data_IF_058960155898
#
_entry.id   IF_058960155898
#
_cell.length_a   1.000
_cell.length_b   1.000
_cell.length_c   1.000
_cell.angle_alpha   90.00
_cell.angle_beta   90.00
_cell.angle_gamma   90.00
#
_symmetry.space_group_name_H-M   'P 1'
#
loop_
_entity.id
_entity.type
_entity.pdbx_description
1 polymer ?
#
# COMPACT_ATOMS: atom_id res chain seq x y z
N UNK A 1 27.54 10.94 1.80
CA UNK A 1 26.37 10.79 1.04
C UNK A 1 24.97 11.12 2.21
N UNK A 2 24.50 12.64 2.11
CA UNK A 2 23.54 12.40 2.62
C UNK A 2 22.10 11.60 2.21
N UNK A 3 21.48 10.41 2.94
CA UNK A 3 20.19 9.38 2.57
C UNK A 3 19.33 10.43 1.99
N UNK A 4 18.90 10.14 0.89
CA UNK A 4 17.46 11.04 0.16
C UNK A 4 16.31 10.34 0.81
N UNK A 5 16.40 10.84 1.71
CA UNK A 5 15.04 10.35 2.27
C UNK A 5 13.37 10.33 1.72
N UNK A 6 12.92 9.62 1.00
CA UNK A 6 11.93 10.10 0.49
C UNK A 6 10.40 10.06 1.24
N UNK A 7 10.26 11.02 0.99
CA UNK A 7 9.31 11.98 1.86
C UNK A 7 8.01 11.47 1.53
N UNK A 8 7.67 10.30 1.74
CA UNK A 8 6.14 10.01 1.46
C UNK A 8 5.14 10.46 2.42
N UNK A 9 5.21 12.04 2.40
CA UNK A 9 4.37 12.68 2.79
C UNK A 9 2.76 12.65 2.54
N UNK A 10 2.23 11.40 2.69
CA UNK A 10 0.69 10.88 2.65
C UNK A 10 -0.09 10.18 3.03
N UNK A 11 0.52 9.76 4.64
CA UNK A 11 -0.34 8.78 5.17
C UNK A 11 -0.96 9.49 6.37
N UNK A 12 -1.17 10.30 6.56
CA UNK A 12 -2.17 11.33 7.62
C UNK A 12 -2.85 12.29 7.21
N UNK A 13 -4.31 12.01 8.19
CA UNK A 13 -5.74 12.44 7.66
C UNK A 13 -7.04 11.30 7.05
N UNK A 14 -7.39 10.72 7.99
CA UNK A 14 -8.62 9.98 7.74
C UNK A 14 -9.01 9.91 9.81
N UNK A 15 -8.32 9.87 10.48
CA UNK A 15 -8.62 9.53 11.68
C UNK A 15 -10.01 10.54 12.64
N UNK A 16 -10.16 11.51 12.68
CA UNK A 16 -10.78 12.25 13.22
C UNK A 16 -12.44 12.01 12.86
N UNK A 17 -12.85 10.88 11.99
CA UNK A 17 -14.52 11.21 12.13
C UNK A 17 -14.95 10.07 12.60
N UNK A 18 -13.85 8.86 13.66
CA UNK A 18 -14.67 7.68 14.07
C UNK A 18 -14.83 7.66 15.52
N UNK A 19 -14.32 8.84 16.13
CA UNK A 19 -14.50 8.52 17.76
C UNK A 19 -15.92 8.78 18.30
N UNK A 20 -16.67 8.87 17.36
CA UNK A 20 -18.62 8.96 18.22
C UNK A 20 -19.39 7.61 17.96
N UNK A 21 -18.70 6.19 18.37
CA UNK A 21 -19.45 5.36 18.69
C UNK A 21 -19.51 4.50 19.29
N UNK A 22 -19.54 4.48 20.86
CA UNK A 22 -19.49 4.03 22.17
C UNK A 22 -20.40 3.09 22.34
N UNK A 23 -20.59 1.91 21.48
CA UNK A 23 -22.14 1.13 21.50
C UNK A 23 -21.79 0.42 22.94
N UNK A 24 -23.21 -0.31 22.99
CA UNK A 24 -23.16 -0.98 24.50
C UNK A 24 -22.15 -2.71 24.76
N UNK A 25 -21.20 -2.30 23.67
CA UNK A 25 -20.61 -4.43 23.69
C UNK A 25 -19.52 -4.48 24.65
N UNK A 26 -19.34 -3.17 25.68
CA UNK A 26 -18.53 -3.85 26.48
C UNK A 26 -18.70 -4.54 28.36
N UNK A 27 -20.76 -4.64 28.07
CA UNK A 27 -20.93 -4.86 29.77
C UNK A 27 -21.34 -6.64 29.29
N UNK A 28 -20.32 -7.44 28.17
CA UNK A 28 -20.98 -8.49 28.13
C UNK A 28 -19.43 -9.31 28.03
N UNK A 29 -18.35 -8.34 28.66
CA UNK A 29 -17.19 -9.42 29.24
C UNK A 29 -17.54 -9.29 30.30
N UNK A 30 -18.04 -9.52 31.31
CA UNK A 30 -18.02 -9.86 32.80
C UNK A 30 -19.69 -10.44 33.11
N UNK A 31 -19.72 -12.36 33.48
CA UNK A 31 -20.19 -13.16 34.32
C UNK A 31 -20.06 -14.26 33.52
N UNK A 32 -19.02 -15.16 32.82
CA UNK A 32 -18.91 -16.36 32.98
C UNK A 32 -17.53 -17.06 34.13
N UNK A 33 -18.46 -17.57 35.26
CA UNK A 33 -18.00 -18.08 36.00
C UNK A 33 -16.79 -19.29 36.16
N UNK A 34 -15.81 -19.09 36.52
CA UNK A 34 -14.25 -19.66 37.22
C UNK A 34 -15.05 -20.90 37.22
N UNK A 35 -15.03 -22.30 37.00
CA UNK A 35 -14.97 -23.62 37.26
C UNK A 35 -15.09 -24.32 36.34
N UNK A 36 -13.95 -24.94 35.49
CA UNK A 36 -13.32 -26.15 34.92
C UNK A 36 -11.89 -26.02 34.48
N UNK A 37 -10.70 -26.56 34.97
CA UNK A 37 -9.68 -27.27 34.76
C UNK A 37 -8.81 -26.07 33.63
N UNK A 38 -7.67 -25.59 33.82
CA UNK A 38 -6.84 -25.76 34.13
C UNK A 38 -5.79 -26.62 32.83
N UNK A 39 -4.66 -26.48 31.98
CA UNK A 39 -3.69 -26.68 31.36
C UNK A 39 -4.60 -26.73 29.47
N UNK A 40 -4.30 -25.56 29.50
CA UNK A 40 -3.98 -24.31 28.15
C UNK A 40 -3.86 -23.27 28.54
N UNK A 41 -2.62 -22.52 28.45
CA UNK A 41 -2.68 -21.07 28.85
C UNK A 41 -2.69 -20.46 27.07
N UNK A 42 -3.89 -20.26 26.89
CA UNK A 42 -4.59 -19.27 25.73
C UNK A 42 -4.41 -17.84 26.42
N UNK A 43 -3.17 -17.26 26.32
CA UNK A 43 -2.81 -15.89 26.50
C UNK A 43 -3.89 -15.12 25.48
N UNK A 44 -4.94 -14.60 25.89
CA UNK A 44 -5.88 -13.54 24.63
C UNK A 44 -4.83 -12.68 25.02
N UNK A 45 -4.22 -12.09 23.71
CA UNK A 45 -3.11 -10.64 23.53
C UNK A 45 -4.27 -9.73 23.82
N UNK A 46 -4.07 -8.48 25.05
CA UNK A 46 -4.56 -7.16 25.03
C UNK A 46 -5.17 -6.75 23.79
N UNK A 47 -6.53 -6.37 23.71
CA UNK A 47 -6.69 -5.46 22.49
C UNK A 47 -5.97 -4.41 22.44
N UNK A 48 -5.39 -3.95 23.32
CA UNK A 48 -5.06 -2.43 23.52
C UNK A 48 -3.67 -2.61 22.35
N UNK A 49 -3.16 -3.63 22.51
CA UNK A 49 -1.96 -3.86 21.42
C UNK A 49 -1.75 -4.44 20.57
N UNK A 50 -2.86 -4.47 19.70
CA UNK A 50 -2.97 -4.82 18.25
C UNK A 50 -2.46 -3.87 17.44
N UNK A 51 -1.27 -3.85 16.61
CA UNK A 51 -0.68 -2.69 15.75
C UNK A 51 -2.07 -2.66 14.58
N UNK A 52 -2.45 -0.73 14.12
CA UNK A 52 -3.46 -0.21 13.21
C UNK A 52 -3.17 -0.93 11.79
N UNK A 53 -2.91 -1.64 11.11
CA UNK A 53 -3.22 -1.82 9.70
C UNK A 53 -4.89 -2.81 9.53
N UNK A 54 -5.53 -1.85 9.62
CA UNK A 54 -6.97 -2.78 9.58
C UNK A 54 -7.49 -2.87 7.58
N UNK A 55 -6.86 -3.14 6.66
CA UNK A 55 -7.43 -4.04 5.58
C UNK A 55 -8.76 -4.65 6.13
N UNK A 56 -9.77 -4.55 5.13
CA UNK A 56 -10.98 -5.13 5.34
C UNK A 56 -10.90 -6.22 4.08
N UNK A 57 -11.22 -7.63 4.29
CA UNK A 57 -11.18 -8.16 3.29
C UNK A 57 -12.47 -8.73 2.85
N UNK A 58 -13.06 -8.59 2.05
CA UNK A 58 -14.14 -10.02 2.04
C UNK A 58 -13.79 -11.39 1.47
N UNK A 59 -14.56 -11.99 2.38
CA UNK A 59 -14.34 -13.81 2.03
C UNK A 59 -15.65 -14.50 1.93
N UNK A 60 -15.80 -15.27 1.30
CA UNK A 60 -16.81 -16.06 1.05
C UNK A 60 -16.97 -17.32 1.74
N UNK A 61 -18.27 -17.52 2.57
CA UNK A 61 -18.97 -18.84 2.92
C UNK A 61 -18.95 -19.39 1.68
N UNK A 62 -18.60 -20.26 1.37
CA UNK A 62 -18.94 -21.63 0.45
C UNK A 62 -20.25 -22.25 0.59
N UNK A 63 -20.49 -22.67 2.48
CA UNK A 63 -21.95 -23.19 2.89
C UNK A 63 -23.02 -22.81 2.82
N UNK A 64 -22.64 -21.51 3.17
CA UNK A 64 -24.14 -20.35 2.60
C UNK A 64 -24.65 -19.50 1.34
N UNK A 65 -22.93 -19.55 0.71
CA UNK A 65 -23.36 -18.94 -0.22
C UNK A 65 -23.38 -17.31 0.00
N UNK A 66 -22.59 -16.89 1.10
CA UNK A 66 -22.82 -15.65 2.08
C UNK A 66 -21.33 -14.97 1.87
N UNK A 67 -21.04 -13.87 1.59
CA UNK A 67 -19.70 -12.92 1.62
C UNK A 67 -19.73 -12.37 2.78
N UNK A 68 -18.59 -12.43 4.06
CA UNK A 68 -18.30 -11.35 5.04
C UNK A 68 -17.42 -10.23 4.50
N UNK A 69 -17.74 -9.19 5.41
CA UNK A 69 -15.85 -8.36 5.66
C UNK A 69 -15.51 -8.75 6.97
N UNK A 70 -14.50 -9.39 6.63
CA UNK A 70 -13.51 -9.77 7.96
C UNK A 70 -12.00 -8.57 8.02
N UNK A 71 -11.85 -8.24 8.91
CA UNK A 71 -10.52 -7.74 9.48
C UNK A 71 -9.26 -8.56 10.36
N UNK A 72 -8.59 -8.71 9.48
CA UNK A 72 -7.80 -9.93 9.96
C UNK A 72 -6.89 -8.99 10.81
N UNK A 73 -6.54 -9.94 12.06
CA UNK A 73 -6.12 -9.78 13.34
C UNK A 73 -4.84 -10.79 13.42
N UNK A 74 -3.52 -10.29 14.13
CA UNK A 74 -2.40 -11.05 14.23
C UNK A 74 -2.73 -12.09 15.27
N UNK A 75 -2.47 -13.48 14.85
CA UNK A 75 -1.94 -14.65 15.50
C UNK A 75 -3.34 -15.70 15.65
N UNK A 76 -3.77 -15.51 14.32
CA UNK A 76 -4.51 -16.69 13.33
C UNK A 76 -5.97 -16.23 13.74
N UNK A 77 -6.39 -14.96 13.81
CA UNK A 77 -7.75 -14.86 14.48
C UNK A 77 -8.86 -13.91 13.14
N UNK A 78 -9.81 -14.28 12.46
CA UNK A 78 -10.46 -13.12 11.69
C UNK A 78 -11.64 -12.26 12.56
N UNK A 79 -12.02 -11.05 12.66
CA UNK A 79 -12.77 -10.38 12.91
C UNK A 79 -14.08 -10.26 12.13
N UNK A 80 -14.98 -11.08 12.21
CA UNK A 80 -16.24 -11.02 11.74
C UNK A 80 -16.53 -10.12 11.27
N UNK A 81 -17.97 -9.37 10.57
CA UNK A 81 -18.88 -8.75 10.39
C UNK A 81 -19.92 -8.79 10.83
N UNK A 82 -19.79 -9.67 12.13
CA UNK A 82 -21.45 -9.74 12.83
C UNK A 82 -20.52 -9.51 14.35
N UNK A 83 -19.46 -9.21 14.51
CA UNK A 83 -18.67 -8.94 15.54
C UNK A 83 -17.86 -10.06 16.45
N UNK A 84 -17.71 -11.10 15.83
CA UNK A 84 -17.22 -12.07 16.22
C UNK A 84 -15.31 -12.55 15.92
N UNK A 85 -14.84 -12.66 17.28
CA UNK A 85 -13.39 -13.29 16.88
C UNK A 85 -13.67 -14.69 15.80
N UNK A 86 -13.76 -15.33 15.17
CA UNK A 86 -13.39 -16.28 14.96
C UNK A 86 -11.67 -16.91 14.35
N UNK A 87 -11.23 -17.93 15.42
CA UNK A 87 -10.09 -18.34 14.65
C UNK A 87 -10.01 -18.93 13.74
N UNK A 88 -8.96 -18.35 12.90
CA UNK A 88 -8.40 -19.11 11.34
C UNK A 88 -7.22 -19.14 10.80
N UNK A 89 -6.74 -20.07 10.42
CA UNK A 89 -5.44 -19.83 9.49
C UNK A 89 -5.02 -19.52 8.16
N UNK A 90 -4.85 -18.23 7.91
CA UNK A 90 -4.34 -17.86 6.72
C UNK A 90 -3.30 -18.65 5.91
N UNK A 91 -3.78 -19.13 4.53
CA UNK A 91 -3.32 -20.14 3.82
C UNK A 91 -2.51 -18.95 2.39
N UNK A 92 -2.70 -17.91 2.73
CA UNK A 92 -2.28 -16.88 1.22
C UNK A 92 -3.28 -16.88 0.14
N UNK A 93 -4.75 -17.41 -0.08
CA UNK A 93 -5.49 -17.71 -0.71
C UNK A 93 -7.12 -17.55 -0.08
N UNK A 94 -7.11 -17.65 1.56
CA UNK A 94 -8.41 -17.71 1.99
C UNK A 94 -7.65 -18.05 3.66
N UNK A 95 -9.22 -17.87 4.59
CA UNK A 95 -9.07 -18.86 5.73
C UNK A 95 -9.42 -19.98 5.86
N UNK A 96 -8.75 -21.00 6.31
CA UNK A 96 -8.91 -21.50 7.05
C UNK A 96 -9.41 -21.97 8.66
N UNK A 97 -10.75 -22.16 9.01
CA UNK A 97 -11.41 -22.57 10.17
C UNK A 97 -11.23 -23.59 10.60
N UNK A 98 -11.24 -23.35 12.40
CA UNK A 98 -10.90 -24.51 12.97
C UNK A 98 -12.11 -25.49 12.76
N UNK A 99 -13.52 -25.22 12.48
CA UNK A 99 -13.91 -26.54 11.62
C UNK A 99 -13.44 -27.22 10.41
N UNK A 100 -12.16 -27.00 9.92
CA UNK A 100 -11.45 -27.41 8.80
C UNK A 100 -12.43 -26.72 7.64
N UNK A 101 -13.40 -25.63 7.60
CA UNK A 101 -13.97 -24.87 6.79
C UNK A 101 -13.06 -23.80 6.11
N UNK A 102 -12.67 -23.92 4.48
CA UNK A 102 -12.36 -23.18 3.81
C UNK A 102 -13.13 -21.59 3.81
N UNK A 103 -12.67 -21.13 3.69
CA UNK A 103 -13.53 -19.51 3.59
C UNK A 103 -12.63 -18.47 2.43
N UNK A 104 -12.65 -18.63 1.24
CA UNK A 104 -12.08 -17.77 0.27
C UNK A 104 -11.52 -16.29 0.15
N UNK A 105 -10.85 -15.60 0.31
CA UNK A 105 -11.02 -13.67 0.01
C UNK A 105 -11.58 -13.88 -1.39
N UNK A 106 -12.65 -13.66 -1.53
CA UNK A 106 -13.61 -13.10 -2.90
C UNK A 106 -13.78 -11.11 -2.73
N UNK A 107 -13.14 -10.49 -3.72
CA UNK A 107 -12.78 -9.38 -3.80
C UNK A 107 -12.05 -8.48 -3.19
N UNK A 108 -10.79 -8.73 -2.69
CA UNK A 108 -9.56 -8.21 -2.31
C UNK A 108 -8.65 -9.04 -2.77
N UNK A 109 -8.59 -9.26 -3.97
CA UNK A 109 -7.35 -9.62 -4.97
C UNK A 109 -8.22 -9.48 -6.46
N UNK A 110 -7.71 -8.37 -6.50
CA UNK A 110 -7.29 -7.53 -8.13
C UNK A 110 -5.75 -8.23 -7.91
N UNK A 111 -5.45 -9.22 -8.29
CA UNK A 111 -3.85 -9.52 -7.76
C UNK A 111 -3.71 -10.94 -7.09
N UNK A 112 -2.75 -11.87 -7.88
CA UNK A 112 -2.67 -12.81 -7.47
C UNK A 112 -3.80 -13.96 -7.86
N UNK A 113 -4.62 -14.17 -9.08
CA UNK A 113 -4.80 -14.75 -9.75
C UNK A 113 -4.08 -14.86 -11.72
N UNK A 114 -3.13 -15.53 -11.28
CA UNK A 114 -1.95 -15.87 -11.86
C UNK A 114 -1.57 -13.97 -12.75
N UNK A 115 -0.69 -13.77 -12.24
CA UNK A 115 -0.03 -12.69 -13.33
C UNK A 115 0.53 -13.30 -14.40
N UNK A 116 -0.80 -13.46 -15.10
CA UNK A 116 -0.18 -13.26 -17.00
C UNK A 116 0.76 -12.31 -16.65
N UNK A 117 1.89 -12.75 -17.62
CA UNK A 117 3.11 -11.75 -17.97
C UNK A 117 2.08 -10.65 -18.55
N UNK A 118 2.18 -9.48 -18.15
CA UNK A 118 1.42 -8.10 -19.06
C UNK A 118 1.30 -8.19 -20.56
N UNK A 119 0.65 -8.09 -21.03
CA UNK A 119 0.45 -8.24 -22.78
C UNK A 119 1.84 -8.09 -23.49
N UNK A 120 2.46 -8.54 -24.06
CA UNK A 120 3.57 -7.44 -24.62
C UNK A 120 3.23 -6.20 -25.67
N UNK A 121 3.19 -4.92 -25.04
CA UNK A 121 3.32 -4.06 -24.73
C UNK A 121 4.32 -2.67 -23.82
N UNK A 122 4.40 -1.87 -23.60
CA UNK A 122 4.96 -0.82 -23.17
C UNK A 122 5.18 -1.13 -21.81
N UNK A 123 3.61 -1.15 -21.19
CA UNK A 123 3.73 -1.42 -19.38
C UNK A 123 4.54 -2.54 -19.17
N UNK A 124 4.16 -3.78 -20.04
CA UNK A 124 4.81 -4.83 -19.47
C UNK A 124 6.66 -5.02 -19.63
N UNK A 125 6.41 -4.00 -20.83
CA UNK A 125 8.35 -4.19 -20.69
C UNK A 125 8.74 -3.14 -19.41
N UNK A 126 8.03 -2.56 -19.02
CA UNK A 126 8.68 -1.56 -18.00
C UNK A 126 8.63 -2.10 -16.41
N UNK A 127 7.46 -2.96 -16.42
CA UNK A 127 7.10 -4.00 -15.65
C UNK A 127 8.73 -4.89 -15.31
N UNK A 128 8.78 -5.62 -16.12
CA UNK A 128 9.79 -6.60 -16.27
C UNK A 128 11.00 -5.79 -16.45
N UNK A 129 11.50 -4.52 -17.00
CA UNK A 129 12.60 -4.10 -16.67
C UNK A 129 12.92 -3.89 -15.01
N UNK A 130 11.78 -2.78 -14.49
CA UNK A 130 11.85 -2.60 -13.23
C UNK A 130 12.15 -3.70 -12.25
N UNK A 131 11.68 -4.56 -12.03
CA UNK A 131 12.09 -5.99 -11.75
C UNK A 131 13.41 -6.68 -11.81
N UNK A 132 14.03 -6.25 -12.98
CA UNK A 132 15.35 -6.88 -13.17
C UNK A 132 16.37 -5.95 -12.86
N UNK A 133 16.13 -4.84 -12.79
CA UNK A 133 17.06 -3.72 -12.51
C UNK A 133 16.91 -2.89 -11.78
N UNK A 134 15.82 -2.71 -10.95
CA UNK A 134 15.16 -1.86 -10.44
C UNK A 134 15.92 -2.11 -8.76
N UNK A 135 15.92 -0.95 -7.90
CA UNK A 135 16.93 -0.98 -6.34
C UNK A 135 15.37 -1.71 -5.64
N UNK A 136 16.21 -2.48 -5.14
CA UNK A 136 15.10 -3.44 -4.01
C UNK A 136 15.30 -2.77 -2.57
N UNK A 137 13.95 -2.41 -2.16
CA UNK A 137 13.81 -2.21 -0.71
C UNK A 137 13.35 -3.05 -0.11
N UNK A 138 13.66 -3.52 1.20
CA UNK A 138 12.68 -4.79 2.17
C UNK A 138 11.42 -4.30 2.34
N UNK A 139 10.64 -4.85 2.77
CA UNK A 139 9.74 -4.32 3.87
C UNK A 139 10.41 -4.16 4.86
N UNK A 140 9.50 -3.12 5.62
CA UNK A 140 9.70 -2.83 7.00
C UNK A 140 9.19 -2.79 7.87
N UNK A 141 7.74 -3.07 7.85
CA UNK A 141 6.26 -3.30 8.39
C UNK A 141 5.87 -2.06 8.49
N UNK A 142 6.09 -0.50 7.79
CA UNK A 142 5.26 0.74 7.69
C UNK A 142 4.95 0.86 6.27
N UNK A 143 6.01 0.03 5.45
CA UNK A 143 5.92 0.58 3.91
C UNK A 143 6.40 -0.88 3.52
N UNK A 144 5.50 -1.39 2.11
CA UNK A 144 5.50 -2.31 1.81
C UNK A 144 7.20 -2.63 0.74
N UNK A 145 7.72 -3.91 0.83
CA UNK A 145 8.40 -3.88 -0.18
C UNK A 145 8.63 -3.42 -1.50
N UNK A 146 9.59 -2.84 -2.33
CA UNK A 146 9.72 -2.09 -3.27
C UNK A 146 10.50 -2.87 -4.38
N UNK A 147 10.91 -2.27 -5.25
CA UNK A 147 11.56 -2.50 -6.89
C UNK A 147 11.22 -1.14 -7.35
N UNK A 148 12.19 -0.49 -7.48
CA UNK A 148 12.14 1.26 -7.76
C UNK A 148 13.44 1.21 -8.95
N UNK A 149 12.93 2.02 -10.13
CA UNK A 149 13.77 2.52 -11.10
C UNK A 149 13.58 4.33 -10.53
N UNK A 150 14.86 4.98 -10.44
CA UNK A 150 14.87 6.39 -10.32
C UNK A 150 16.08 7.48 -11.70
N UNK A 151 15.24 8.49 -11.94
CA UNK A 151 16.13 9.08 -13.19
C UNK A 151 15.74 10.79 -12.62
N UNK A 152 17.24 11.52 -12.24
CA UNK A 152 17.34 12.75 -11.43
C UNK A 152 17.67 13.25 -12.52
N UNK A 153 17.29 14.32 -12.96
CA UNK A 153 18.58 15.09 -13.72
C UNK A 153 18.29 16.57 -13.47
N UNK A 154 19.79 16.70 -13.09
CA UNK A 154 19.71 18.00 -12.45
C UNK A 154 20.43 18.27 -11.18
N UNK A 155 21.05 19.38 -10.38
CA UNK A 155 21.97 19.45 -9.40
C UNK A 155 20.63 18.91 -8.05
N UNK A 156 21.01 18.53 -7.06
CA UNK A 156 20.06 18.05 -5.82
C UNK A 156 20.55 19.20 -4.99
N UNK A 157 20.86 20.17 -5.18
CA UNK A 157 21.22 21.07 -4.08
C UNK A 157 20.43 22.53 -5.07
N UNK A 158 19.87 22.45 -6.22
CA UNK A 158 19.75 23.36 -7.53
C UNK A 158 18.19 22.81 -7.76
N UNK A 159 17.15 23.48 -8.77
CA UNK A 159 16.12 22.87 -9.80
C UNK A 159 16.17 22.13 -10.50
N UNK A 160 15.78 20.78 -10.14
CA UNK A 160 16.22 20.01 -11.31
C UNK A 160 14.60 18.85 -11.04
N UNK A 161 14.43 17.54 -11.60
CA UNK A 161 13.69 17.09 -12.23
C UNK A 161 13.79 15.19 -11.84
N UNK A 162 13.09 14.81 -10.56
CA UNK A 162 13.35 14.13 -10.02
C UNK A 162 12.29 12.88 -10.37
N UNK A 163 11.99 11.86 -10.93
CA UNK A 163 11.25 10.77 -11.87
C UNK A 163 11.55 9.62 -11.25
N UNK A 164 10.33 8.53 -10.43
CA UNK A 164 10.16 7.28 -9.97
C UNK A 164 8.99 6.16 -10.44
N UNK A 165 9.69 5.26 -10.47
CA UNK A 165 8.49 4.18 -11.16
C UNK A 165 8.69 2.78 -10.24
N UNK A 166 8.12 2.75 -8.90
CA UNK A 166 8.01 1.91 -7.74
C UNK A 166 7.12 0.53 -8.33
N UNK A 167 7.26 -1.05 -7.91
CA UNK A 167 6.53 -1.65 -7.78
C UNK A 167 7.03 -2.36 -6.44
N UNK A 168 5.51 -1.78 -6.03
CA UNK A 168 5.09 -2.33 -4.44
C UNK A 168 5.04 -3.94 -4.63
N UNK A 169 5.04 -4.49 -3.59
CA UNK A 169 4.39 -5.69 -2.76
C UNK A 169 5.07 -6.15 -1.51
N UNK A 170 5.08 -7.50 -1.23
CA UNK A 170 5.85 -8.11 -0.13
C UNK A 170 6.88 -9.37 -0.62
N UNK A 171 7.81 -9.40 0.25
CA UNK A 171 8.66 -10.80 0.56
C UNK A 171 7.93 -11.90 1.34
N UNK A 172 7.79 -13.08 0.68
CA UNK A 172 7.71 -14.14 1.61
C UNK A 172 8.73 -14.55 2.41
N UNK A 173 8.69 -15.87 3.44
CA UNK A 173 9.81 -16.21 4.32
C UNK A 173 10.96 -16.68 3.24
N UNK A 174 10.95 -17.17 2.13
CA UNK A 174 11.92 -17.55 1.42
C UNK A 174 12.62 -16.08 0.67
N UNK A 175 12.23 -15.15 1.30
CA UNK A 175 12.91 -13.57 0.50
C UNK A 175 12.62 -13.24 -0.83
N UNK A 176 11.62 -13.56 -1.48
CA UNK A 176 10.74 -13.90 -2.84
C UNK A 176 9.78 -12.97 -2.81
N UNK A 177 10.03 -11.82 -3.29
CA UNK A 177 9.72 -10.51 -3.89
C UNK A 177 8.35 -10.85 -4.62
N UNK A 178 7.29 -10.71 -4.13
CA UNK A 178 5.88 -10.50 -5.11
C UNK A 178 4.86 -9.28 -5.10
N UNK A 179 4.93 -9.14 -6.43
CA UNK A 179 4.52 -7.23 -6.98
C UNK A 179 2.79 -7.19 -6.78
N UNK A 180 2.18 -5.91 -6.03
CA UNK A 180 0.85 -6.17 -5.67
C UNK A 180 0.89 -4.89 -6.55
N UNK A 181 0.93 -3.58 -6.54
CA UNK A 181 0.84 -2.71 -7.38
C UNK A 181 1.94 -1.66 -7.31
N UNK A 182 2.20 -0.63 -8.17
CA UNK A 182 2.44 0.52 -9.35
C UNK A 182 2.28 1.53 -8.43
N UNK A 183 3.34 2.54 -8.02
CA UNK A 183 2.97 3.92 -8.18
C UNK A 183 4.13 4.53 -8.91
N UNK A 184 3.97 5.74 -9.72
CA UNK A 184 4.67 6.59 -11.06
C UNK A 184 5.13 8.22 -10.20
N UNK A 185 5.53 8.31 -9.92
CA UNK A 185 6.21 9.77 -8.65
C UNK A 185 7.09 10.18 -10.43
N UNK A 186 6.37 12.20 -10.47
CA UNK A 186 6.94 12.89 -11.22
C UNK A 186 7.39 14.39 -10.09
N UNK A 187 8.38 14.72 -9.93
CA UNK A 187 8.44 15.85 -9.45
C UNK A 187 9.88 16.84 -9.95
N UNK A 188 8.75 18.36 -9.71
CA UNK A 188 9.37 19.47 -10.80
C UNK A 188 9.65 20.18 -9.31
N UNK A 189 10.94 20.22 -9.27
CA UNK A 189 11.85 20.93 -7.97
C UNK A 189 12.15 22.58 -8.77
N UNK A 190 11.95 23.62 -8.05
CA UNK A 190 12.14 25.19 -8.41
C UNK A 190 12.82 25.55 -7.11
N UNK A 191 13.88 26.67 -7.22
CA UNK A 191 14.35 27.33 -6.04
C UNK A 191 13.57 28.34 -6.22
N UNK A 192 12.74 29.25 -5.11
CA UNK A 192 11.86 30.30 -5.29
C UNK A 192 12.80 31.61 -5.28
N UNK A 193 12.52 32.70 -5.58
CA UNK A 193 13.37 34.04 -5.39
C UNK A 193 13.58 34.28 -3.80
N UNK A 194 12.63 33.65 -2.65
CA UNK A 194 12.97 33.24 -1.25
C UNK A 194 13.98 32.61 -0.83
N UNK A 195 14.55 32.15 -1.69
CA UNK A 195 15.34 30.94 -1.30
C UNK A 195 14.56 29.14 -0.92
N UNK A 196 13.33 29.67 -1.31
CA UNK A 196 12.51 27.68 -0.99
C UNK A 196 12.41 27.03 -1.95
N UNK A 197 12.42 25.72 -1.34
CA UNK A 197 12.09 25.06 -2.60
C UNK A 197 10.32 25.03 -2.79
N UNK A 198 10.11 25.00 -4.12
CA UNK A 198 8.72 25.03 -4.97
C UNK A 198 8.79 23.45 -5.72
N UNK A 199 7.40 22.53 -5.28
CA UNK A 199 7.40 21.28 -5.63
C UNK A 199 6.62 21.29 -6.33
N UNK A 200 6.66 20.80 -7.43
CA UNK A 200 5.42 20.31 -8.18
C UNK A 200 4.93 18.95 -8.43
N UNK A 201 4.22 18.03 -7.78
CA UNK A 201 4.48 16.49 -7.57
C UNK A 201 3.03 16.09 -8.38
N UNK A 202 3.29 14.91 -9.15
CA UNK A 202 2.50 13.90 -9.47
C UNK A 202 2.19 12.62 -8.80
N UNK A 203 1.76 11.72 -8.25
CA UNK A 203 1.82 10.62 -8.42
C UNK A 203 0.73 9.79 -8.72
N UNK A 204 0.67 8.48 -9.07
CA UNK A 204 -0.50 7.66 -9.76
C UNK A 204 -0.19 6.46 -9.12
N UNK A 205 -1.26 6.18 -9.19
CA UNK A 205 -1.75 4.73 -8.33
C UNK A 205 -1.95 3.48 -9.59
N UNK A 206 -1.29 3.11 -9.94
CA UNK A 206 -1.44 2.00 -11.01
C UNK A 206 -1.09 0.16 -10.48
N UNK A 207 -2.43 -0.30 -11.62
CA UNK A 207 -2.50 -1.54 -10.80
C UNK A 207 -1.53 -2.47 -11.87
N UNK A 208 -1.19 -3.83 -12.02
CA UNK A 208 -0.12 -4.11 -12.58
C UNK A 208 -0.36 -4.86 -13.95
N UNK A 209 -1.70 -4.30 -14.35
CA UNK A 209 -2.36 -4.28 -15.87
C UNK A 209 -1.88 -3.00 -16.25
N UNK A 210 -1.62 -1.93 -15.46
CA UNK A 210 -1.54 -0.87 -16.20
C UNK A 210 -2.65 -0.10 -15.61
N UNK A 211 -3.88 -0.07 -15.37
CA UNK A 211 -4.85 0.62 -15.51
C UNK A 211 -4.71 1.66 -14.27
N UNK A 212 -4.64 2.51 -14.32
CA UNK A 212 -5.13 3.92 -13.47
C UNK A 212 -6.14 4.00 -12.56
N UNK A 213 -6.08 4.26 -11.12
CA UNK A 213 -6.38 3.46 -10.47
C UNK A 213 -7.28 5.17 -9.64
N UNK A 214 -6.25 5.89 -9.68
CA UNK A 214 -6.38 7.36 -9.15
C UNK A 214 -4.66 8.11 -9.39
N UNK A 215 -5.03 9.15 -9.47
CA UNK A 215 -3.82 10.17 -9.12
C UNK A 215 -4.10 11.62 -8.86
N UNK A 216 -2.59 11.70 -7.87
CA UNK A 216 -2.50 12.74 -6.68
C UNK A 216 -1.79 13.78 -7.38
N UNK A 217 -1.92 15.20 -7.52
CA UNK A 217 -1.14 16.40 -7.73
C UNK A 217 -0.81 17.11 -7.24
N UNK A 218 0.09 17.55 -6.25
CA UNK A 218 0.76 18.12 -5.50
C UNK A 218 1.14 19.88 -6.02
N UNK A 219 1.04 20.61 -4.75
CA UNK A 219 1.92 21.82 -5.28
C UNK A 219 3.05 21.98 -3.39
N UNK A 220 3.82 21.91 -3.69
CA UNK A 220 4.36 21.88 -2.34
C UNK A 220 5.37 22.87 -2.22
N UNK A 221 5.45 23.68 -1.15
CA UNK A 221 6.56 25.27 -0.53
C UNK A 221 7.28 24.72 0.42
N UNK A 222 8.68 24.36 0.77
CA UNK A 222 9.17 23.38 1.87
C UNK A 222 10.73 24.44 1.71
N UNK A 223 10.77 24.80 3.18
CA UNK A 223 11.92 25.10 3.28
C UNK A 223 12.99 24.58 2.96
N UNK A 224 14.54 25.29 2.68
CA UNK A 224 15.46 24.77 2.43
C UNK A 224 16.34 23.53 3.73
N UNK A 225 15.58 23.37 5.13
CA UNK A 225 15.93 22.39 6.12
C UNK A 225 14.85 21.57 6.05
N UNK A 226 13.97 21.19 4.88
CA UNK A 226 12.92 20.36 5.17
C UNK A 226 11.70 20.85 5.43
N UNK A 227 11.42 21.93 5.92
CA UNK A 227 10.05 22.45 6.63
C UNK A 227 8.96 22.60 5.48
N UNK A 228 7.94 21.66 5.66
CA UNK A 228 6.78 22.18 4.44
C UNK A 228 5.98 23.79 4.97
N UNK A 229 6.21 24.74 4.07
CA UNK A 229 5.62 25.92 4.66
C UNK A 229 4.31 25.91 4.14
N UNK A 230 3.71 25.59 2.89
CA UNK A 230 2.65 25.13 1.95
C UNK A 230 1.90 24.13 1.59
N UNK A 231 0.97 23.65 1.50
CA UNK A 231 1.22 22.79 0.34
C UNK A 231 -0.63 22.81 -0.23
N UNK A 232 -0.73 22.53 -1.61
CA UNK A 232 -1.97 22.12 -2.01
C UNK A 232 -2.28 21.16 -2.77
N UNK A 233 -2.98 19.90 -2.38
CA UNK A 233 -3.19 19.28 -3.04
C UNK A 233 -4.59 19.01 -3.55
N UNK A 234 -4.93 18.33 -5.05
CA UNK A 234 -5.98 17.70 -5.57
C UNK A 234 -5.95 16.14 -6.07
N UNK A 235 -7.05 15.76 -5.42
CA UNK A 235 -6.93 13.81 -5.55
C UNK A 235 -8.18 13.98 -7.15
N UNK A 236 -6.86 13.37 -8.18
CA UNK A 236 -8.07 13.49 -9.55
C UNK A 236 -8.60 11.48 -10.17
N UNK A 237 -9.25 11.49 -10.40
CA UNK A 237 -9.61 10.31 -11.48
C UNK A 237 -8.72 9.82 -12.20
N UNK A 238 -8.54 8.45 -12.28
CA UNK A 238 -7.28 7.91 -13.39
C UNK A 238 -7.44 8.27 -14.85
N UNK A 239 -8.98 8.75 -15.01
CA UNK A 239 -9.21 9.18 -16.55
C UNK A 239 -9.27 10.61 -16.95
N UNK A 240 -8.82 11.51 -15.84
CA UNK A 240 -8.76 12.96 -15.88
C UNK A 240 -7.72 13.26 -17.15
N UNK A 241 -7.69 14.07 -17.76
CA UNK A 241 -6.81 14.09 -19.07
C UNK A 241 -5.22 15.02 -18.87
N UNK A 242 -5.54 15.89 -17.56
CA UNK A 242 -4.13 15.97 -17.08
C UNK A 242 -3.29 14.77 -16.32
N UNK A 243 -4.02 13.90 -15.55
CA UNK A 243 -3.37 12.75 -15.31
C UNK A 243 -2.66 11.49 -15.89
N UNK A 244 -3.92 11.69 -17.51
CA UNK A 244 -3.82 11.23 -18.29
C UNK A 244 -2.08 11.82 -19.35
N UNK A 245 -2.18 12.24 -19.28
CA UNK A 245 -0.97 13.63 -20.16
C UNK A 245 0.00 12.71 -19.74
N UNK A 246 0.12 12.89 -17.94
CA UNK A 246 1.36 13.62 -17.40
C UNK A 246 1.87 11.97 -17.13
N UNK A 247 0.65 10.84 -16.76
CA UNK A 247 0.88 9.73 -16.70
C UNK A 247 1.50 8.98 -17.96
N UNK A 248 0.95 9.05 -19.16
CA UNK A 248 1.27 8.64 -20.73
C UNK A 248 2.97 9.11 -20.70
N UNK A 249 3.08 10.31 -20.39
CA UNK A 249 5.09 10.98 -20.59
C UNK A 249 5.73 10.21 -19.80
N UNK A 250 5.31 9.82 -18.75
CA UNK A 250 6.23 9.00 -18.04
C UNK A 250 5.68 7.78 -18.18
N UNK A 251 4.97 6.92 -18.79
CA UNK A 251 5.49 5.20 -19.37
C UNK A 251 6.08 5.81 -20.85
N UNK A 252 6.01 6.78 -21.55
CA UNK A 252 7.31 6.64 -22.45
C UNK A 252 8.46 6.57 -22.28
N UNK A 253 8.36 7.73 -20.84
CA UNK A 253 10.12 8.12 -20.43
C UNK A 253 10.41 6.70 -19.83
N UNK A 254 9.82 5.54 -18.75
CA UNK A 254 10.14 4.22 -18.25
C UNK A 254 10.38 3.43 -19.24
N UNK A 255 9.34 3.85 -20.48
CA UNK A 255 9.70 2.30 -22.06
C UNK A 255 10.85 2.96 -22.39
N UNK A 256 11.38 4.01 -22.75
CA UNK A 256 12.83 4.31 -23.58
C UNK A 256 13.77 4.05 -22.47
N UNK A 257 13.37 4.12 -21.14
CA UNK A 257 14.59 4.37 -19.59
C UNK A 257 15.89 3.30 -20.58
N UNK A 258 16.94 3.26 -20.47
CA UNK A 258 18.04 2.06 -20.23
C UNK A 258 18.66 2.44 -18.61
N UNK A 259 18.51 1.41 -17.99
CA UNK A 259 19.09 1.22 -16.95
C UNK A 259 20.44 0.70 -16.99
N UNK A 260 21.63 1.76 -16.52
CA UNK A 260 23.03 1.65 -16.47
C UNK A 260 22.81 0.17 -15.60
N UNK A 261 23.80 -0.81 -16.06
CA UNK A 261 23.84 -1.86 -14.85
C UNK A 261 24.62 -1.71 -13.97
N UNK A 262 24.46 -1.46 -12.56
CA UNK A 262 25.09 -0.70 -11.88
C UNK A 262 25.95 -1.85 -11.01
#
# INVERSE_FOLDING_TARGET
MKKISILFVFSVFQAAALAAQTGPAFSQLGAMSLAAKSDIGLMLPDASAVPRIKKILIIFDTQTGRSHAVTPVSGGFIYASNGQFVPAVYNGSGYILQTGQYWPIVGGQRGMRGVNPPAEGRWGAILKKTLAYGIFTEDDGEIPASRYLQDIAGPNDGSHKADYFSVWGYTNMEGAFFPDFVTMVSENWEVTPDGNWRIDQWLHWVGLDGVAQKATHAVITEAMKGQILDMQTETLAGGDPRAVENRNGLIEKWYLYSPVKR
#
